data_IF_610371504555
#
_entry.id   IF_610371504555
#
_cell.length_a   1.000
_cell.length_b   1.000
_cell.length_c   1.000
_cell.angle_alpha   90.00
_cell.angle_beta   90.00
_cell.angle_gamma   90.00
#
_symmetry.space_group_name_H-M   'P 1'
#
loop_
_entity.id
_entity.type
_entity.pdbx_description
1 polymer ?
#
# COMPACT_ATOMS: atom_id res chain seq x y z
N UNK A 1 35.82 -33.24 -14.61
CA UNK A 1 35.29 -31.85 -14.10
C UNK A 1 34.02 -31.89 -12.77
N UNK A 2 34.54 -31.45 -11.54
CA UNK A 2 34.25 -31.84 -10.43
C UNK A 2 33.87 -30.66 -9.24
N UNK A 3 33.31 -30.29 -9.36
CA UNK A 3 32.43 -28.66 -8.58
C UNK A 3 33.50 -27.76 -7.58
N UNK A 4 32.99 -26.71 -7.59
CA UNK A 4 32.84 -26.23 -6.45
C UNK A 4 32.56 -24.68 -6.35
N UNK A 5 31.40 -23.92 -5.44
CA UNK A 5 30.97 -22.82 -5.02
C UNK A 5 31.89 -21.69 -4.63
N UNK A 6 31.91 -20.84 -5.05
CA UNK A 6 31.72 -19.74 -4.17
C UNK A 6 30.96 -18.21 -4.28
N UNK A 7 30.63 -18.28 -2.38
CA UNK A 7 29.29 -17.41 -2.45
C UNK A 7 29.88 -16.38 -2.05
N UNK A 8 29.76 -15.41 -2.29
CA UNK A 8 30.66 -13.60 -1.70
C UNK A 8 29.07 -12.92 -1.12
N UNK A 9 28.75 -12.91 0.14
CA UNK A 9 28.58 -11.46 0.35
C UNK A 9 27.79 -10.36 0.00
N UNK A 10 26.43 -9.82 0.19
CA UNK A 10 26.36 -8.80 0.61
C UNK A 10 25.08 -8.27 1.34
N UNK A 11 25.64 -8.70 2.72
CA UNK A 11 24.54 -8.39 4.10
C UNK A 11 23.66 -6.90 3.76
N UNK A 12 22.43 -7.08 4.12
CA UNK A 12 21.78 -6.11 3.77
C UNK A 12 22.48 -5.51 5.37
N UNK A 13 22.64 -4.04 5.21
CA UNK A 13 23.03 -3.41 6.81
C UNK A 13 21.39 -3.06 7.33
N UNK A 14 20.41 -3.71 8.11
CA UNK A 14 19.44 -2.34 8.46
C UNK A 14 20.19 -1.43 9.83
N UNK A 15 19.36 -0.59 9.47
CA UNK A 15 20.07 0.44 10.42
C UNK A 15 18.99 0.23 12.33
N UNK A 16 19.91 -0.43 13.23
CA UNK A 16 19.72 -0.61 14.62
C UNK A 16 20.58 0.40 15.36
N UNK A 17 20.55 1.28 16.08
CA UNK A 17 20.86 1.85 17.29
C UNK A 17 22.41 1.25 17.44
N UNK A 18 22.47 2.67 17.98
CA UNK A 18 24.36 2.59 18.45
C UNK A 18 24.73 4.12 19.04
N UNK A 19 24.30 3.95 20.29
CA UNK A 19 24.24 5.17 21.12
C UNK A 19 25.51 5.64 21.29
N UNK A 20 26.40 6.01 20.83
CA UNK A 20 28.07 6.42 20.69
C UNK A 20 28.10 7.84 21.39
N UNK A 21 28.56 7.86 22.55
CA UNK A 21 29.32 9.01 23.20
C UNK A 21 29.97 9.75 22.94
N UNK A 22 30.31 10.74 21.99
CA UNK A 22 31.01 11.90 21.33
C UNK A 22 30.64 13.21 21.55
N UNK A 23 31.34 13.82 22.48
CA UNK A 23 30.89 15.19 22.21
C UNK A 23 32.03 16.02 20.94
N UNK A 24 30.87 16.62 19.92
CA UNK A 24 31.51 17.41 18.80
C UNK A 24 30.13 18.39 19.00
N UNK A 25 30.61 19.71 18.87
CA UNK A 25 29.43 20.76 18.40
C UNK A 25 29.55 20.98 17.55
N UNK A 26 28.63 20.83 16.62
CA UNK A 26 27.64 21.57 15.09
C UNK A 26 26.33 20.91 15.49
N UNK A 27 25.17 21.69 15.51
CA UNK A 27 23.91 21.78 15.88
C UNK A 27 23.90 21.56 14.48
N UNK A 28 23.70 20.44 13.54
CA UNK A 28 22.19 19.78 13.16
C UNK A 28 21.20 19.50 13.78
N UNK A 29 20.26 20.75 13.95
CA UNK A 29 18.91 20.72 13.66
C UNK A 29 18.70 19.55 13.05
N UNK A 30 18.27 18.25 13.59
CA UNK A 30 17.45 17.25 13.22
C UNK A 30 16.03 17.49 13.32
N UNK A 31 15.56 18.34 12.42
CA UNK A 31 14.13 18.91 13.16
C UNK A 31 13.34 18.02 13.16
N UNK A 32 13.07 17.42 14.42
CA UNK A 32 12.11 16.66 14.87
C UNK A 32 10.67 16.66 14.43
N UNK A 33 10.63 15.46 13.24
CA UNK A 33 9.32 15.63 12.28
C UNK A 33 8.54 15.44 13.63
N UNK A 34 7.75 16.57 13.57
CA UNK A 34 6.82 16.31 14.69
C UNK A 34 5.45 15.54 14.06
N UNK A 35 5.56 14.64 15.00
CA UNK A 35 4.88 13.06 15.46
C UNK A 35 3.41 13.58 14.91
N UNK A 36 2.86 15.09 14.49
CA UNK A 36 1.73 15.12 14.49
C UNK A 36 1.36 15.14 12.75
N UNK A 37 2.34 16.39 12.75
CA UNK A 37 2.45 16.40 11.07
C UNK A 37 3.22 15.44 10.09
N UNK A 38 3.59 13.74 10.74
CA UNK A 38 4.20 12.53 9.92
C UNK A 38 2.43 11.71 10.18
N UNK A 39 1.71 12.00 10.56
CA UNK A 39 0.71 11.35 11.20
C UNK A 39 -0.65 11.54 9.63
N UNK A 40 -0.65 13.72 9.93
CA UNK A 40 -1.83 14.09 9.24
C UNK A 40 -0.98 13.44 7.77
N UNK A 41 0.55 13.57 7.24
CA UNK A 41 0.52 13.14 5.54
C UNK A 41 0.44 11.40 5.54
N UNK A 42 0.11 10.84 6.88
CA UNK A 42 -0.11 9.48 6.33
C UNK A 42 -1.86 9.30 6.23
N UNK A 43 -2.50 10.31 7.00
CA UNK A 43 -3.97 10.33 6.57
C UNK A 43 -4.11 11.26 5.08
N UNK A 44 -3.58 12.23 4.84
CA UNK A 44 -3.89 12.24 3.60
C UNK A 44 -3.17 11.22 2.21
N UNK A 45 -2.47 10.80 2.51
CA UNK A 45 -2.16 9.45 1.80
C UNK A 45 -3.36 8.31 1.82
N UNK A 46 -3.67 8.35 2.78
CA UNK A 46 -4.75 6.94 3.15
C UNK A 46 -6.03 7.63 2.07
N UNK A 47 -6.24 8.72 2.40
CA UNK A 47 -7.56 9.01 1.87
C UNK A 47 -7.68 9.14 0.43
N UNK A 48 -6.25 9.47 -0.27
CA UNK A 48 -6.06 9.58 -1.65
C UNK A 48 -5.95 8.50 -2.32
N UNK A 49 -5.33 6.68 -1.34
CA UNK A 49 -5.26 5.86 -1.77
C UNK A 49 -7.05 5.28 -1.47
N UNK A 50 -7.39 5.35 -0.90
CA UNK A 50 -8.90 5.24 -0.80
C UNK A 50 -9.94 5.16 -1.82
N UNK A 51 -9.94 6.98 -2.28
CA UNK A 51 -10.26 7.32 -3.60
C UNK A 51 -10.11 6.77 -5.28
N UNK A 52 -8.94 6.44 -5.17
CA UNK A 52 -8.48 5.90 -6.14
C UNK A 52 -8.80 4.07 -6.28
N UNK A 53 -8.92 3.63 -4.95
CA UNK A 53 -9.74 2.32 -5.02
C UNK A 53 -10.88 2.12 -5.06
N UNK A 54 -11.72 3.41 -4.98
CA UNK A 54 -12.96 3.55 -5.40
C UNK A 54 -13.52 3.43 -7.17
N UNK A 55 -12.27 4.06 -7.78
CA UNK A 55 -11.99 4.70 -9.12
C UNK A 55 -11.79 3.39 -9.75
N UNK A 56 -10.59 2.38 -9.43
CA UNK A 56 -10.80 0.89 -9.42
C UNK A 56 -11.57 0.40 -9.63
N UNK A 57 -12.41 0.02 -8.48
CA UNK A 57 -13.76 -0.87 -8.46
C UNK A 57 -14.44 -0.30 -9.42
N UNK A 58 -15.10 1.14 -9.74
CA UNK A 58 -16.01 1.33 -10.72
C UNK A 58 -15.42 0.63 -11.99
N UNK A 59 -14.17 1.03 -12.51
CA UNK A 59 -13.95 0.39 -13.59
C UNK A 59 -13.84 -1.14 -14.06
N UNK A 60 -12.77 -1.72 -12.49
CA UNK A 60 -13.55 -2.96 -12.72
C UNK A 60 -14.94 -3.94 -13.06
N UNK A 61 -15.61 -2.66 -12.61
CA UNK A 61 -17.14 -3.50 -12.83
C UNK A 61 -17.52 -3.20 -14.23
N UNK A 62 -17.07 -2.13 -14.71
CA UNK A 62 -17.79 -1.77 -16.31
C UNK A 62 -17.05 -2.90 -16.67
N UNK A 63 -15.62 -2.82 -16.79
CA UNK A 63 -14.87 -3.81 -17.29
C UNK A 63 -15.52 -6.02 -17.05
N UNK A 64 -15.89 -6.11 -15.75
CA UNK A 64 -16.64 -7.01 -16.26
C UNK A 64 -18.06 -7.62 -16.62
N UNK A 65 -18.72 -6.54 -16.42
CA UNK A 65 -20.33 -6.58 -17.43
C UNK A 65 -20.25 -6.17 -18.62
N UNK A 66 -18.98 -5.84 -19.37
CA UNK A 66 -18.77 -6.03 -20.63
C UNK A 66 -18.35 -7.40 -21.12
N UNK A 67 -17.44 -7.82 -20.17
CA UNK A 67 -16.93 -9.35 -20.52
C UNK A 67 -18.38 -10.18 -20.27
N UNK A 68 -19.21 -10.15 -19.46
CA UNK A 68 -20.12 -11.12 -19.33
C UNK A 68 -21.35 -10.99 -20.89
N UNK A 69 -21.27 -9.39 -21.09
CA UNK A 69 -22.39 -9.48 -22.40
C UNK A 69 -21.49 -10.25 -23.90
N UNK A 70 -19.92 -9.72 -23.77
CA UNK A 70 -19.10 -10.36 -24.66
C UNK A 70 -19.02 -12.06 -25.15
N UNK A 71 -19.60 -12.46 -23.30
CA UNK A 71 -19.14 -14.12 -23.32
C UNK A 71 -20.68 -15.29 -24.01
N UNK A 72 -21.66 -14.43 -24.39
CA UNK A 72 -22.40 -15.01 -25.11
C UNK A 72 -22.41 -14.26 -26.84
N UNK A 73 -21.55 -13.98 -27.49
CA UNK A 73 -21.40 -13.16 -28.43
C UNK A 73 -19.78 -13.80 -29.50
N UNK A 74 -19.23 -13.67 -28.67
CA UNK A 74 -18.12 -13.98 -29.42
C UNK A 74 -17.38 -15.49 -29.53
N UNK A 75 -17.47 -15.34 -30.98
CA UNK A 75 -16.32 -16.73 -31.49
C UNK A 75 -15.63 -18.00 -30.70
N UNK A 76 -15.98 -19.34 -30.77
CA UNK A 76 -15.29 -19.70 -29.48
C UNK A 76 -13.23 -20.19 -29.50
N UNK A 77 -12.66 -19.07 -30.50
CA UNK A 77 -11.58 -18.73 -30.36
C UNK A 77 -11.08 -18.02 -29.60
N UNK A 78 -12.21 -16.88 -29.04
CA UNK A 78 -11.47 -15.80 -27.86
C UNK A 78 -12.32 -16.06 -26.24
N UNK A 79 -12.80 -17.27 -26.46
CA UNK A 79 -13.71 -17.66 -25.04
C UNK A 79 -11.99 -17.61 -24.02
N UNK A 80 -10.65 -18.50 -24.33
CA UNK A 80 -10.22 -18.18 -23.59
C UNK A 80 -9.74 -17.16 -23.12
N UNK A 81 -9.39 -15.87 -23.96
CA UNK A 81 -8.74 -14.49 -23.85
C UNK A 81 -10.04 -13.96 -23.09
N UNK A 82 -11.21 -13.85 -23.01
CA UNK A 82 -12.00 -13.43 -22.47
C UNK A 82 -12.31 -13.97 -20.86
N UNK A 83 -11.98 -15.45 -20.45
CA UNK A 83 -11.99 -16.09 -19.36
C UNK A 83 -10.85 -15.01 -18.56
N UNK A 84 -9.55 -15.03 -19.42
CA UNK A 84 -8.54 -14.31 -18.95
C UNK A 84 -8.74 -13.67 -18.41
N UNK A 85 -9.30 -12.25 -19.00
CA UNK A 85 -9.81 -10.88 -18.82
C UNK A 85 -10.40 -11.00 -17.56
N UNK A 86 -11.53 -12.06 -17.79
CA UNK A 86 -12.86 -12.15 -16.37
C UNK A 86 -11.69 -12.72 -14.77
N UNK A 87 -10.77 -13.45 -14.97
CA UNK A 87 -9.80 -13.76 -14.23
C UNK A 87 -8.91 -12.57 -13.39
N UNK A 88 -8.53 -11.89 -14.54
CA UNK A 88 -7.82 -10.34 -14.06
C UNK A 88 -8.84 -9.35 -12.95
N UNK A 89 -10.01 -9.35 -14.09
CA UNK A 89 -10.72 -8.26 -13.59
C UNK A 89 -11.14 -8.77 -11.82
N UNK A 90 -11.54 -10.16 -11.54
CA UNK A 90 -11.97 -10.59 -10.17
C UNK A 90 -10.79 -10.34 -9.00
N UNK A 91 -9.58 -10.71 -9.59
CA UNK A 91 -8.17 -10.45 -8.78
C UNK A 91 -8.29 -9.16 -8.47
N UNK A 92 -8.19 -8.16 -9.39
CA UNK A 92 -8.50 -6.61 -9.58
C UNK A 92 -9.13 -5.87 -8.35
N UNK A 93 -10.44 -6.73 -8.00
CA UNK A 93 -11.53 -6.57 -7.49
C UNK A 93 -11.10 -6.80 -6.28
N UNK A 94 -10.50 -8.08 -5.87
CA UNK A 94 -10.57 -8.54 -4.38
C UNK A 94 -8.87 -7.55 -3.92
N UNK A 95 -7.61 -7.04 -4.95
CA UNK A 95 -7.44 -6.63 -4.34
C UNK A 95 -6.82 -4.93 -4.14
N UNK A 96 -8.31 -4.62 -5.29
CA UNK A 96 -9.05 -3.41 -4.77
C UNK A 96 -9.59 -2.94 -3.43
N UNK A 97 -10.53 -3.92 -2.80
CA UNK A 97 -11.17 -4.31 -1.77
C UNK A 97 -10.22 -4.17 -1.12
N UNK A 98 -8.89 -4.88 -0.33
CA UNK A 98 -7.93 -4.72 0.67
C UNK A 98 -6.95 -3.92 0.68
N UNK A 99 -6.66 -3.24 -0.41
CA UNK A 99 -6.24 -1.77 -0.92
C UNK A 99 -6.90 -1.11 0.51
N UNK A 100 -8.32 -0.72 0.15
CA UNK A 100 -9.45 -0.24 0.40
C UNK A 100 -9.35 -0.03 1.78
N UNK A 101 -9.92 -1.53 2.49
CA UNK A 101 -9.74 -1.98 3.99
C UNK A 101 -8.40 -1.43 4.80
N UNK A 102 -7.78 -1.76 3.95
CA UNK A 102 -5.78 -1.08 4.66
C UNK A 102 -5.92 0.46 4.54
N UNK A 103 -6.19 1.28 3.63
CA UNK A 103 -6.64 3.40 3.84
C UNK A 103 -7.69 2.99 4.80
N UNK A 104 -8.79 2.34 5.04
CA UNK A 104 -9.80 2.86 6.10
C UNK A 104 -8.97 2.17 7.46
N UNK A 105 -8.07 1.61 7.37
CA UNK A 105 -7.37 1.49 9.09
C UNK A 105 -6.51 2.44 9.51
N UNK A 106 -5.34 3.19 8.72
CA UNK A 106 -5.04 3.66 8.58
C UNK A 106 -5.15 5.31 8.76
N UNK A 107 -7.18 5.52 8.90
CA UNK A 107 -7.52 6.45 8.94
C UNK A 107 -8.20 6.79 10.48
N UNK A 108 -8.53 5.23 10.77
CA UNK A 108 -9.19 5.35 11.75
C UNK A 108 -8.03 5.01 13.19
N UNK A 109 -6.75 4.92 12.85
CA UNK A 109 -5.94 4.98 14.07
C UNK A 109 -5.31 6.50 14.31
N UNK A 110 -5.80 7.28 13.37
CA UNK A 110 -5.65 8.75 13.37
C UNK A 110 -6.39 9.34 14.32
N UNK A 111 -7.64 9.04 14.20
CA UNK A 111 -9.20 9.25 14.87
C UNK A 111 -9.16 8.75 16.07
N UNK A 112 -8.87 7.78 16.37
CA UNK A 112 -8.36 7.36 17.69
C UNK A 112 -7.36 8.18 18.86
N UNK A 113 -6.17 8.29 17.95
CA UNK A 113 -5.59 9.23 18.17
C UNK A 113 -5.52 10.51 18.54
N UNK A 114 -6.74 11.13 17.98
CA UNK A 114 -6.82 13.18 18.04
C UNK A 114 -7.84 12.81 19.39
N UNK A 115 -8.68 12.01 19.55
CA UNK A 115 -9.47 11.52 21.20
C UNK A 115 -8.63 11.53 22.18
N UNK A 116 -7.63 10.49 22.27
CA UNK A 116 -6.74 11.00 23.18
C UNK A 116 -6.27 12.13 23.28
N UNK A 117 -5.61 12.74 22.17
CA UNK A 117 -4.95 14.17 22.91
C UNK A 117 -5.71 15.06 23.68
N UNK A 118 -6.80 15.00 23.24
CA UNK A 118 -7.61 16.13 23.76
C UNK A 118 -8.40 15.89 25.27
N UNK A 119 -8.11 14.20 25.67
CA UNK A 119 -8.57 13.73 27.14
C UNK A 119 -7.61 13.90 27.70
N UNK A 120 -6.44 13.76 27.75
CA UNK A 120 -4.98 14.22 28.63
C UNK A 120 -4.60 15.86 28.58
N UNK A 121 -5.42 16.10 27.78
CA UNK A 121 -5.04 18.02 28.38
C UNK A 121 -6.01 18.53 29.10
N UNK A 122 -7.13 17.82 29.56
CA UNK A 122 -8.03 18.22 30.38
C UNK A 122 -7.73 17.96 32.19
#
# INVERSE_FOLDING_TARGET
>A
MQERKSGQDSQASLPGEECGTEKSQHGRTCSQANTGELVVVRAKRAKLIEEISYQLIDLITIISGRVEILNGRVPNAFLEDLQAIRKAAMKGMEFSKQLRLAALACRREIGVMHDLAENYAG
#
